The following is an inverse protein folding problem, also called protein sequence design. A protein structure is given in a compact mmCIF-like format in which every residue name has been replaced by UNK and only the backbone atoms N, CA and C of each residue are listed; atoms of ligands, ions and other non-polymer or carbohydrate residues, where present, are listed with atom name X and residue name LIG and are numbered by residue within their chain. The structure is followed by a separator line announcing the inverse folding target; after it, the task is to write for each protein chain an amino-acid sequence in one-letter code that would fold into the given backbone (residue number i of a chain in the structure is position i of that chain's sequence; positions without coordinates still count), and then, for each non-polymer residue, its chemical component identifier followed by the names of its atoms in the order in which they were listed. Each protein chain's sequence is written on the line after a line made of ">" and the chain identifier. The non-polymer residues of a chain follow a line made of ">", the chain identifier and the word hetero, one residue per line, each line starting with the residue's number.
data_IF_864053302007
#
_entry.id   IF_864053302007
#
_cell.length_a   1.000
_cell.length_b   1.000
_cell.length_c   1.000
_cell.angle_alpha   90.00
_cell.angle_beta   90.00
_cell.angle_gamma   90.00
#
_symmetry.space_group_name_H-M   'P 1'
#
loop_
_entity.id
_entity.type
_entity.pdbx_description
1 polymer ?
#
# COMPACT_ATOMS: atom_id res chain seq x y z
N UNK A 1 3.14 4.62 -39.12
CA UNK A 1 2.93 3.45 -37.89
C UNK A 1 2.56 4.51 -36.26
N UNK A 2 3.10 5.08 -36.51
CA UNK A 2 2.98 5.75 -34.72
C UNK A 2 1.47 6.68 -34.78
N UNK A 3 1.27 7.47 -36.14
CA UNK A 3 0.08 8.46 -36.18
C UNK A 3 -1.55 7.09 -36.05
N UNK A 4 -0.66 5.68 -36.87
CA UNK A 4 -2.10 4.47 -36.84
C UNK A 4 -2.00 4.05 -35.80
N UNK A 5 -0.93 3.91 -34.65
CA UNK A 5 -1.14 3.74 -33.44
C UNK A 5 -1.50 4.15 -32.31
N UNK A 6 -1.96 5.63 -32.42
CA UNK A 6 -2.39 6.57 -31.48
C UNK A 6 -4.33 6.84 -32.30
N UNK A 7 -4.52 6.65 -33.83
CA UNK A 7 -5.96 6.17 -34.28
C UNK A 7 -6.37 5.52 -33.49
N UNK A 8 -5.11 3.87 -33.25
CA UNK A 8 -5.46 2.71 -33.36
C UNK A 8 -6.14 3.09 -31.31
N UNK A 9 -4.97 4.05 -30.76
CA UNK A 9 -5.51 4.02 -29.26
C UNK A 9 -6.89 4.51 -29.15
N UNK A 10 -7.22 5.33 -29.91
CA UNK A 10 -8.13 6.57 -29.42
C UNK A 10 -9.51 6.03 -30.11
N UNK A 11 -9.58 4.79 -31.26
CA UNK A 11 -10.91 3.35 -31.21
C UNK A 11 -11.08 2.44 -30.55
N UNK A 12 -9.81 2.30 -29.63
CA UNK A 12 -10.14 0.83 -28.80
C UNK A 12 -10.52 1.56 -27.93
N UNK A 13 -9.83 2.76 -26.99
CA UNK A 13 -10.62 3.49 -25.92
C UNK A 13 -12.32 3.62 -26.10
N UNK A 14 -12.62 3.63 -27.30
CA UNK A 14 -14.36 4.21 -27.33
C UNK A 14 -14.68 2.71 -27.55
N UNK A 15 -14.37 1.65 -28.09
CA UNK A 15 -14.78 0.65 -28.16
C UNK A 15 -14.57 -0.64 -27.37
N UNK A 16 -13.69 -0.60 -26.14
CA UNK A 16 -13.26 -1.16 -24.75
C UNK A 16 -14.33 -0.34 -23.83
N UNK A 17 -13.94 0.77 -23.85
CA UNK A 17 -15.35 1.72 -22.75
C UNK A 17 -16.76 0.81 -23.32
N UNK A 18 -17.06 1.19 -24.16
CA UNK A 18 -18.62 0.36 -24.73
C UNK A 18 -18.91 -0.72 -24.14
N UNK A 19 -18.08 -1.76 -24.53
CA UNK A 19 -17.50 -3.58 -23.82
C UNK A 19 -17.98 -3.37 -22.03
N UNK A 20 -17.20 -2.19 -21.33
CA UNK A 20 -17.31 -2.69 -20.19
C UNK A 20 -18.36 -1.73 -19.57
N UNK A 21 -19.13 -1.27 -20.46
CA UNK A 21 -20.42 -0.48 -19.62
C UNK A 21 -21.27 -1.89 -18.93
N UNK A 22 -20.89 -2.99 -20.46
CA UNK A 22 -21.99 -3.84 -20.18
C UNK A 22 -21.75 -4.94 -19.53
N UNK A 23 -20.03 -4.81 -18.77
CA UNK A 23 -19.68 -5.58 -18.05
C UNK A 23 -19.67 -5.53 -16.47
N UNK A 24 -19.59 -7.00 -15.39
CA UNK A 24 -18.96 -6.71 -14.61
C UNK A 24 -17.90 -6.51 -13.79
N UNK A 25 -17.27 -6.76 -12.83
CA UNK A 25 -15.92 -6.25 -12.20
C UNK A 25 -15.55 -7.37 -12.44
N UNK A 26 -15.73 -8.69 -12.30
CA UNK A 26 -15.15 -9.80 -12.30
C UNK A 26 -14.93 -10.42 -14.02
N UNK A 27 -16.12 -9.68 -14.64
CA UNK A 27 -15.94 -10.12 -16.15
C UNK A 27 -14.53 -9.22 -16.97
N UNK A 28 -14.90 -7.94 -16.55
CA UNK A 28 -13.42 -6.99 -16.11
C UNK A 28 -11.86 -7.63 -16.23
N UNK A 29 -11.82 -8.22 -15.18
CA UNK A 29 -11.13 -9.10 -14.42
C UNK A 29 -10.26 -10.03 -15.20
N UNK A 30 -11.27 -10.78 -16.00
CA UNK A 30 -11.02 -11.57 -16.71
C UNK A 30 -10.95 -10.93 -18.49
N UNK A 31 -11.31 -10.03 -18.76
CA UNK A 31 -11.00 -9.51 -19.91
C UNK A 31 -9.39 -9.22 -19.99
N UNK A 32 -8.94 -8.17 -18.52
CA UNK A 32 -7.74 -7.69 -18.58
C UNK A 32 -6.50 -9.41 -18.45
N UNK A 33 -7.00 -10.17 -18.12
CA UNK A 33 -6.27 -11.32 -17.61
C UNK A 33 -5.80 -11.80 -19.26
N UNK A 34 -6.94 -11.95 -19.90
CA UNK A 34 -6.71 -12.96 -21.58
C UNK A 34 -5.83 -11.19 -22.73
N UNK A 35 -5.91 -10.16 -22.38
CA UNK A 35 -5.51 -9.36 -23.02
C UNK A 35 -3.72 -9.40 -22.46
N UNK A 36 -3.45 -9.14 -21.44
CA UNK A 36 -2.14 -9.57 -20.69
C UNK A 36 -1.56 -11.07 -21.39
N UNK A 37 -2.39 -12.10 -21.57
CA UNK A 37 -2.20 -14.11 -22.16
C UNK A 37 -1.29 -12.98 -23.35
N UNK A 38 -2.79 -12.65 -23.97
CA UNK A 38 -2.29 -12.33 -25.60
C UNK A 38 -0.64 -11.70 -25.34
N UNK A 39 -0.82 -10.72 -24.98
CA UNK A 39 0.02 -9.82 -24.98
C UNK A 39 1.42 -10.30 -25.12
N UNK A 40 1.61 -11.45 -23.57
CA UNK A 40 2.59 -12.50 -22.83
C UNK A 40 3.04 -13.26 -24.24
N UNK A 41 1.72 -14.20 -25.05
CA UNK A 41 2.32 -14.74 -26.02
C UNK A 41 2.72 -14.03 -27.22
N UNK A 42 2.83 -13.35 -27.69
CA UNK A 42 3.11 -12.33 -28.75
C UNK A 42 4.50 -11.51 -28.45
N UNK A 43 4.81 -11.61 -27.39
CA UNK A 43 6.01 -10.78 -26.80
C UNK A 43 7.00 -12.01 -26.49
N UNK A 44 6.65 -13.18 -26.71
CA UNK A 44 7.31 -14.10 -27.10
C UNK A 44 7.82 -14.42 -28.24
N UNK A 45 7.05 -14.26 -29.33
CA UNK A 45 7.39 -14.44 -31.03
C UNK A 45 8.17 -13.21 -31.39
N UNK A 46 7.83 -11.96 -31.09
CA UNK A 46 7.69 -10.30 -31.66
C UNK A 46 8.93 -9.75 -30.72
N UNK A 47 9.92 -8.89 -31.59
CA UNK A 47 10.52 -7.58 -30.63
C UNK A 47 9.90 -6.65 -30.30
N UNK A 48 9.71 -5.93 -29.05
CA UNK A 48 9.05 -5.09 -28.70
C UNK A 48 8.46 -4.02 -29.45
N UNK A 49 9.36 -3.32 -30.81
CA UNK A 49 8.87 -2.38 -31.66
C UNK A 49 8.21 -2.75 -32.88
N UNK A 50 7.38 -4.08 -32.57
CA UNK A 50 6.34 -4.75 -33.48
C UNK A 50 5.18 -4.05 -33.23
N UNK A 51 4.52 -3.44 -33.92
CA UNK A 51 2.90 -2.58 -33.94
C UNK A 51 2.32 -3.33 -33.04
N UNK A 52 2.37 -4.92 -33.99
CA UNK A 52 0.80 -6.02 -33.27
C UNK A 52 1.25 -6.27 -32.19
N UNK A 53 2.36 -6.03 -31.22
CA UNK A 53 2.74 -6.40 -30.31
C UNK A 53 1.84 -5.17 -29.22
N UNK A 54 2.94 -3.44 -29.86
CA UNK A 54 2.49 -2.12 -29.34
C UNK A 54 0.87 -2.45 -28.63
N UNK A 55 0.09 -2.56 -30.26
CA UNK A 55 -1.63 -2.25 -30.19
C UNK A 55 -2.03 -3.33 -28.87
N UNK A 56 -1.70 -4.63 -28.48
CA UNK A 56 -1.76 -5.47 -27.70
C UNK A 56 -1.36 -5.02 -26.34
N UNK A 57 -0.27 -4.20 -26.42
CA UNK A 57 -0.26 -3.33 -24.98
C UNK A 57 -1.03 -2.34 -24.37
N UNK A 58 -1.32 -1.72 -25.73
CA UNK A 58 -2.31 -0.59 -25.26
C UNK A 58 -3.39 -1.29 -25.30
N UNK A 59 -4.34 -2.04 -26.06
CA UNK A 59 -5.34 -3.05 -25.01
C UNK A 59 -5.49 -3.34 -23.97
N UNK A 60 -4.45 -4.08 -23.19
CA UNK A 60 -4.07 -4.47 -22.02
C UNK A 60 -4.00 -3.06 -21.06
N UNK A 61 -3.56 -2.34 -21.67
CA UNK A 61 -3.55 -1.05 -20.58
C UNK A 61 -5.41 0.06 -20.60
N UNK A 62 -5.77 -0.03 -21.78
CA UNK A 62 -6.80 0.16 -21.71
C UNK A 62 -8.08 0.00 -21.11
N UNK A 63 -7.99 -1.49 -20.68
CA UNK A 63 -8.73 -2.27 -19.63
C UNK A 63 -8.16 -2.17 -18.55
N UNK A 64 -7.06 -2.37 -18.32
CA UNK A 64 -6.10 -1.88 -16.77
C UNK A 64 -7.01 -0.52 -16.27
N UNK A 65 -7.24 0.67 -17.38
CA UNK A 65 -7.54 1.94 -16.92
C UNK A 65 -8.89 1.78 -16.98
N UNK A 66 -10.02 1.32 -17.33
CA UNK A 66 -11.16 1.27 -17.09
C UNK A 66 -11.78 0.35 -15.88
N UNK A 67 -10.84 -0.49 -16.00
CA UNK A 67 -11.01 -1.19 -13.97
C UNK A 67 -10.90 -0.11 -13.13
N UNK A 68 -9.57 0.15 -13.10
CA UNK A 68 -9.22 1.56 -11.89
C UNK A 68 -10.11 2.48 -11.86
N UNK A 69 -10.93 2.63 -13.13
CA UNK A 69 -12.15 3.61 -12.60
C UNK A 69 -13.84 2.99 -12.31
N UNK A 70 -13.54 1.88 -12.50
CA UNK A 70 -14.34 1.40 -12.09
C UNK A 70 -14.31 1.18 -10.36
N UNK A 71 -12.92 0.89 -10.00
CA UNK A 71 -12.81 0.45 -7.72
C UNK A 71 -12.84 1.98 -7.81
N UNK A 72 -12.23 2.92 -8.24
CA UNK A 72 -11.26 4.12 -7.69
C UNK A 72 -12.90 4.95 -6.39
N UNK A 73 -13.63 4.39 -6.08
CA UNK A 73 -14.28 4.85 -4.85
C UNK A 73 -14.03 3.73 -3.57
N UNK A 74 -13.14 2.57 -4.21
CA UNK A 74 -12.80 2.27 -2.56
C UNK A 74 -11.64 2.05 -2.09
N UNK A 75 -11.59 2.38 -0.85
CA UNK A 75 -10.60 3.09 -0.29
C UNK A 75 -9.47 1.62 0.39
N UNK A 76 -9.58 0.61 -0.49
CA UNK A 76 -8.94 -0.73 -0.19
C UNK A 76 -7.22 -0.74 -0.92
N UNK A 77 -6.49 -1.71 -0.07
CA UNK A 77 -5.24 -2.16 -0.68
C UNK A 77 -5.32 -2.53 -2.52
N UNK A 78 -6.60 -3.64 -2.50
CA UNK A 78 -6.74 -3.87 -4.26
C UNK A 78 -6.52 -2.69 -5.19
N UNK A 79 -7.26 -1.75 -4.61
CA UNK A 79 -7.04 -0.07 -5.33
C UNK A 79 -6.06 0.57 -5.90
N UNK A 80 -5.15 0.66 -4.97
CA UNK A 80 -4.12 0.75 -4.79
C UNK A 80 -3.16 -0.16 -5.76
N UNK A 81 -2.52 -1.01 -5.88
CA UNK A 81 -2.49 -1.80 -6.59
C UNK A 81 -2.82 -2.37 -7.77
N UNK A 82 -3.80 -1.86 -8.33
CA UNK A 82 -4.50 -1.18 -9.54
C UNK A 82 -3.97 -0.26 -10.41
N UNK A 83 -3.90 0.56 -9.38
CA UNK A 83 -3.29 1.49 -10.12
C UNK A 83 -2.04 2.04 -10.22
N UNK A 84 -1.09 1.66 -9.29
CA UNK A 84 0.24 0.91 -9.88
C UNK A 84 0.72 0.26 -10.97
N UNK A 85 -0.17 -0.68 -11.08
CA UNK A 85 -0.18 -1.68 -12.26
C UNK A 85 -0.34 -0.87 -13.33
N UNK A 86 -1.27 0.15 -13.22
CA UNK A 86 -1.76 0.79 -14.67
C UNK A 86 -0.63 2.12 -14.98
N UNK A 87 0.14 2.19 -13.79
CA UNK A 87 1.41 3.51 -14.16
C UNK A 87 2.39 2.52 -14.43
N UNK A 88 2.99 1.29 -13.88
CA UNK A 88 3.88 0.60 -14.78
C UNK A 88 3.81 0.03 -16.39
N UNK A 89 2.66 -0.13 -16.64
CA UNK A 89 1.98 -0.59 -18.12
C UNK A 89 1.88 0.80 -18.60
N UNK A 90 1.92 1.97 -17.99
CA UNK A 90 2.06 3.07 -19.18
C UNK A 90 3.62 3.49 -19.10
N UNK A 91 4.48 3.10 -18.01
CA UNK A 91 6.35 3.39 -18.15
C UNK A 91 6.21 1.63 -19.21
N UNK A 92 5.59 1.15 -19.42
CA UNK A 92 6.06 -0.07 -20.31
C UNK A 92 5.98 0.42 -21.56
N UNK A 93 4.44 1.09 -22.19
CA UNK A 93 4.21 1.29 -23.55
C UNK A 93 4.68 2.67 -23.61
N UNK A 94 5.71 3.42 -22.63
CA UNK A 94 6.68 4.47 -23.86
C UNK A 94 7.75 3.78 -23.71
N UNK A 95 7.96 2.61 -23.02
CA UNK A 95 9.30 2.27 -23.17
C UNK A 95 9.35 1.46 -24.69
N UNK A 96 8.21 0.94 -25.12
CA UNK A 96 8.18 0.24 -26.67
C UNK A 96 8.03 1.12 -27.53
N UNK A 97 7.72 2.36 -27.06
CA UNK A 97 7.31 3.60 -28.21
C UNK A 97 8.61 3.67 -28.41
N UNK A 98 9.27 4.14 -27.44
CA UNK A 98 10.99 4.78 -27.45
C UNK A 98 11.71 3.62 -28.39
N UNK A 99 11.41 2.78 -27.88
CA UNK A 99 12.33 1.21 -29.01
C UNK A 99 12.00 1.52 -30.21
N UNK A 100 10.33 1.44 -30.56
CA UNK A 100 10.58 1.66 -31.82
C UNK A 100 11.13 2.79 -33.33
N UNK A 101 10.91 3.49 -31.75
CA UNK A 101 11.64 5.12 -33.00
C UNK A 101 13.05 4.61 -32.75
N UNK A 102 13.56 4.22 -31.77
CA UNK A 102 14.93 3.81 -32.28
C UNK A 102 15.27 2.74 -33.70
N UNK A 103 14.13 2.12 -33.97
CA UNK A 103 14.63 1.12 -35.10
C UNK A 103 14.38 2.28 -36.57
N UNK A 104 13.67 3.23 -36.42
CA UNK A 104 13.56 4.35 -37.54
C UNK A 104 14.82 5.15 -38.02
N UNK A 105 15.94 5.28 -36.73
CA UNK A 105 17.17 5.57 -36.96
C UNK A 105 18.49 4.40 -37.14
N UNK A 106 18.25 3.76 -38.79
CA UNK A 106 18.96 2.73 -38.96
C UNK A 106 20.22 3.30 -39.52
N UNK A 107 20.79 4.34 -39.71
CA UNK A 107 22.10 4.71 -39.99
C UNK A 107 23.11 5.33 -38.80
N UNK A 108 22.09 5.28 -37.60
CA UNK A 108 23.33 6.20 -36.44
C UNK A 108 23.55 5.08 -35.72
N UNK A 109 24.81 5.09 -34.92
CA UNK A 109 25.11 4.43 -33.76
C UNK A 109 24.19 4.34 -32.73
N UNK A 110 24.57 3.46 -32.04
CA UNK A 110 23.58 3.22 -30.26
C UNK A 110 23.34 4.71 -29.87
N UNK A 111 24.52 5.47 -29.69
CA UNK A 111 25.01 6.47 -28.81
C UNK A 111 24.21 7.65 -29.64
N UNK A 112 24.19 7.87 -30.91
CA UNK A 112 23.68 8.80 -31.45
C UNK A 112 21.72 8.57 -31.60
N UNK A 113 21.37 7.44 -31.96
CA UNK A 113 20.29 7.31 -31.72
C UNK A 113 19.66 7.64 -29.92
N UNK A 114 20.08 7.11 -28.67
CA UNK A 114 20.26 7.73 -27.35
C UNK A 114 19.81 9.14 -27.42
N UNK A 115 20.82 9.92 -28.08
CA UNK A 115 20.76 11.56 -27.97
C UNK A 115 19.53 11.67 -28.58
N UNK A 116 19.61 11.36 -29.61
CA UNK A 116 18.15 12.32 -30.76
C UNK A 116 16.91 11.51 -29.63
N UNK A 117 17.03 10.62 -29.36
CA UNK A 117 15.27 10.21 -28.80
C UNK A 117 15.41 11.20 -27.32
N UNK A 118 16.32 10.96 -26.47
CA UNK A 118 16.46 12.21 -25.42
C UNK A 118 15.70 13.36 -25.65
N UNK A 119 16.46 14.37 -27.12
CA UNK A 119 16.18 15.25 -27.35
C UNK A 119 14.18 15.21 -28.42
N UNK A 120 13.70 14.18 -29.32
CA UNK A 120 12.67 13.88 -28.98
C UNK A 120 11.63 13.82 -27.61
N UNK A 121 11.77 12.93 -26.52
CA UNK A 121 11.39 13.47 -25.40
C UNK A 121 11.03 14.05 -24.73
N UNK A 122 12.83 15.11 -24.90
CA UNK A 122 12.57 16.49 -24.01
C UNK A 122 11.63 17.60 -25.14
N UNK A 123 11.30 17.51 -25.97
CA UNK A 123 10.40 18.45 -26.96
C UNK A 123 9.04 17.96 -26.72
N UNK A 124 8.96 16.72 -26.65
CA UNK A 124 7.21 15.80 -26.13
C UNK A 124 6.81 16.58 -24.66
N UNK A 125 8.17 16.67 -23.62
CA UNK A 125 7.64 17.39 -22.54
C UNK A 125 7.43 18.62 -22.53
N UNK A 126 8.33 19.02 -23.43
CA UNK A 126 8.02 20.99 -23.90
C UNK A 126 6.63 21.08 -24.09
N UNK A 127 6.33 20.68 -25.26
CA UNK A 127 4.66 20.42 -25.85
C UNK A 127 4.16 19.93 -25.12
N UNK A 128 3.79 19.37 -23.81
CA UNK A 128 3.04 19.14 -22.76
C UNK A 128 3.29 20.12 -22.22
N UNK A 129 4.05 20.76 -21.40
CA UNK A 129 4.40 22.17 -20.68
C UNK A 129 3.47 23.39 -21.61
N UNK A 130 3.85 23.58 -22.93
CA UNK A 130 3.09 24.75 -23.43
C UNK A 130 2.03 24.59 -23.66
N UNK A 131 0.70 22.92 -23.56
CA UNK A 131 -0.48 22.69 -24.25
C UNK A 131 -0.25 22.77 -25.51
N UNK A 132 1.07 22.63 -26.47
CA UNK A 132 0.69 22.82 -27.73
C UNK A 132 0.56 21.63 -28.44
N UNK A 133 -0.16 21.53 -30.11
CA UNK A 133 0.04 20.17 -30.59
C UNK A 133 1.41 19.94 -31.29
N UNK A 134 1.58 18.91 -31.22
CA UNK A 134 3.00 18.17 -32.10
C UNK A 134 2.18 17.67 -33.55
N UNK A 135 3.15 18.11 -34.30
CA UNK A 135 2.73 17.60 -35.78
C UNK A 135 3.19 16.32 -36.27
N UNK A 136 4.32 15.77 -35.55
CA UNK A 136 5.23 14.82 -35.86
C UNK A 136 4.60 13.73 -35.17
N UNK A 137 4.45 12.44 -35.97
CA UNK A 137 3.27 11.49 -35.71
C UNK A 137 4.34 10.50 -34.35
N UNK A 138 5.17 10.88 -33.89
CA UNK A 138 6.07 9.99 -33.04
C UNK A 138 5.58 10.56 -32.02
N UNK A 139 5.60 12.14 -31.48
CA UNK A 139 5.24 13.48 -30.67
C UNK A 139 4.42 13.64 -30.79
N UNK A 140 3.48 13.04 -31.17
CA UNK A 140 2.33 13.54 -30.95
C UNK A 140 1.51 12.12 -29.96
N UNK A 141 2.24 10.88 -30.61
CA UNK A 141 1.27 9.43 -29.86
C UNK A 141 2.20 9.52 -28.38
N UNK A 142 3.72 9.93 -28.29
CA UNK A 142 4.61 10.43 -27.03
C UNK A 142 3.94 11.33 -25.72
N UNK A 143 3.06 12.40 -27.03
CA UNK A 143 3.40 13.63 -25.93
C UNK A 143 1.44 12.89 -25.22
N UNK A 144 0.85 12.23 -25.74
CA UNK A 144 -0.45 12.18 -25.72
C UNK A 144 -0.32 10.71 -24.63
N UNK A 145 0.59 9.57 -24.75
CA UNK A 145 0.66 8.60 -23.92
C UNK A 145 1.34 9.08 -22.49
N UNK A 146 2.07 10.44 -22.29
CA UNK A 146 3.04 10.78 -21.38
C UNK A 146 1.93 11.31 -20.54
N UNK A 147 0.95 12.25 -21.52
CA UNK A 147 -0.04 13.29 -20.62
C UNK A 147 -1.10 12.37 -19.86
N UNK A 148 -1.46 11.49 -20.27
CA UNK A 148 -2.23 9.94 -19.80
C UNK A 148 -1.46 9.18 -18.45
N UNK A 149 -0.42 9.28 -18.82
CA UNK A 149 0.11 8.62 -17.47
C UNK A 149 0.91 9.15 -16.73
N UNK A 150 1.28 10.92 -16.80
CA UNK A 150 1.14 11.68 -15.53
C UNK A 150 -0.60 11.81 -14.83
N UNK A 151 -1.29 11.97 -15.69
CA UNK A 151 -2.47 11.93 -14.89
C UNK A 151 -3.02 10.52 -14.08
N UNK A 152 -2.52 9.31 -14.77
CA UNK A 152 -2.57 7.64 -13.79
C UNK A 152 -1.54 8.25 -12.55
N UNK A 153 -0.51 8.57 -12.75
CA UNK A 153 0.27 8.61 -11.59
C UNK A 153 0.23 9.48 -10.45
N UNK A 154 -0.65 10.36 -10.89
CA UNK A 154 -1.38 11.77 -10.14
C UNK A 154 -2.60 11.06 -9.43
N UNK A 155 -3.07 10.17 -9.81
CA UNK A 155 -4.40 9.57 -9.86
C UNK A 155 -4.16 8.59 -8.34
N UNK A 156 -3.13 7.34 -8.72
CA UNK A 156 -2.27 6.65 -8.27
C UNK A 156 -1.97 7.10 -6.34
N UNK A 157 -1.00 8.00 -6.73
CA UNK A 157 -0.49 9.17 -5.68
C UNK A 157 -1.53 9.51 -4.75
N UNK A 158 -2.42 10.17 -5.28
CA UNK A 158 -3.00 10.40 -4.28
C UNK A 158 -4.37 9.49 -3.43
N UNK A 159 -4.84 8.53 -4.64
CA UNK A 159 -5.35 6.67 -3.87
C UNK A 159 -4.50 6.31 -2.84
N UNK A 160 -3.42 5.80 -3.24
CA UNK A 160 -2.34 5.88 -2.51
C UNK A 160 -2.11 6.66 -0.79
N UNK A 161 -1.85 7.79 -1.13
CA UNK A 161 -2.08 8.70 0.26
C UNK A 161 -3.70 8.75 1.08
N UNK A 162 -4.43 8.51 0.24
CA UNK A 162 -5.19 8.46 0.99
C UNK A 162 -6.10 6.84 1.67
N UNK A 163 -5.58 6.44 1.28
CA UNK A 163 -5.40 4.56 1.40
C UNK A 163 -4.55 4.51 2.88
N UNK A 164 -2.93 5.13 2.37
CA UNK A 164 -1.97 4.57 3.82
C UNK A 164 -2.11 5.55 4.80
N UNK A 165 -2.93 6.83 4.26
CA UNK A 165 -3.54 7.84 5.70
C UNK A 165 -4.21 7.06 6.29
N UNK A 166 -5.31 6.50 6.13
CA UNK A 166 -6.51 5.88 6.89
C UNK A 166 -6.26 5.09 7.21
N UNK A 167 -5.31 4.10 6.87
CA UNK A 167 -4.44 2.73 7.42
C UNK A 167 -3.38 3.21 8.21
N UNK A 168 -2.83 4.03 8.30
CA UNK A 168 -2.01 4.85 9.70
C UNK A 168 -2.98 5.38 10.90
N UNK A 169 -4.23 6.02 10.18
CA UNK A 169 -4.70 6.43 12.03
C UNK A 169 -5.01 5.04 12.46
N UNK A 170 -5.91 4.21 11.45
CA UNK A 170 -6.85 2.73 11.91
C UNK A 170 -5.48 2.39 12.97
N UNK A 171 -4.02 2.02 12.77
CA UNK A 171 -3.57 1.39 13.40
C UNK A 171 -2.52 2.24 14.48
N UNK A 172 -3.15 3.61 14.42
CA UNK A 172 -2.30 4.06 15.58
C UNK A 172 -3.63 3.98 16.99
N UNK A 173 -4.50 4.36 16.36
CA UNK A 173 -6.07 4.24 17.03
C UNK A 173 -5.71 2.80 17.59
N UNK A 174 -5.80 1.50 16.87
CA UNK A 174 -5.17 0.17 17.72
C UNK A 174 -4.23 -0.14 18.53
N UNK A 175 -3.03 0.75 18.16
CA UNK A 175 -1.95 0.85 19.29
C UNK A 175 -2.20 1.37 20.55
N UNK A 176 -3.35 2.45 20.60
CA UNK A 176 -3.28 3.20 21.91
C UNK A 176 -3.98 2.88 22.20
N UNK A 177 -5.11 1.70 22.38
CA UNK A 177 -5.93 0.64 22.47
C UNK A 177 -5.05 -0.45 23.57
N UNK A 178 -4.35 -0.85 22.52
CA UNK A 178 -3.12 -2.22 23.03
C UNK A 178 -2.34 -1.67 24.49
N UNK A 179 -2.12 -0.15 23.96
CA UNK A 179 -1.19 -0.06 25.23
C UNK A 179 -1.70 0.21 26.65
N UNK A 180 -3.00 1.17 26.53
CA UNK A 180 -4.03 1.48 27.48
C UNK A 180 -4.49 0.26 28.40
N UNK A 181 -4.51 -1.31 27.18
CA UNK A 181 -5.16 -2.62 27.85
C UNK A 181 -3.99 -3.16 28.26
N UNK A 182 -2.56 -2.79 27.80
CA UNK A 182 -1.41 -3.45 28.42
C UNK A 182 -1.14 -2.62 29.99
N UNK A 183 -1.30 -1.44 30.13
CA UNK A 183 -0.88 -0.82 31.64
C UNK A 183 -2.38 -1.45 32.38
N UNK A 184 -3.72 -1.41 31.63
CA UNK A 184 -4.30 -1.98 32.60
C UNK A 184 -4.26 -3.75 33.26
N UNK A 185 -3.59 -4.52 32.75
CA UNK A 185 -2.90 -5.95 32.43
C UNK A 185 -1.79 -5.76 33.39
N UNK A 186 -0.98 -4.77 33.48
CA UNK A 186 -0.09 -4.84 34.05
C UNK A 186 -0.30 -4.50 35.14
N UNK A 187 -1.15 -3.25 35.61
CA UNK A 187 -1.62 -2.92 36.78
C UNK A 187 -2.23 -4.30 37.82
N UNK A 188 -3.45 -4.85 36.92
CA UNK A 188 -3.83 -5.91 37.45
C UNK A 188 -2.87 -7.02 38.28
N UNK A 189 -1.69 -7.44 37.54
CA UNK A 189 -0.81 -8.05 37.49
C UNK A 189 -0.05 -8.02 38.68
N UNK A 190 0.27 -6.92 39.05
CA UNK A 190 0.99 -6.41 39.88
C UNK A 190 0.04 -6.32 41.38
N UNK A 191 -0.47 -6.11 41.17
CA UNK A 191 -1.88 -6.19 41.91
C UNK A 191 -1.84 -7.61 42.54
N UNK A 192 -1.66 -8.51 42.00
CA UNK A 192 -1.61 -10.00 42.36
C UNK A 192 -0.28 -10.61 42.84
N UNK A 193 0.47 -9.50 42.13
CA UNK A 193 1.85 -10.07 42.77
C UNK A 193 2.24 -9.38 44.24
N UNK A 194 1.39 -8.73 44.53
CA UNK A 194 1.28 -7.95 45.94
C UNK A 194 0.87 -8.55 46.86
N UNK A 195 -0.68 -8.97 46.20
CA UNK A 195 -1.61 -10.28 46.37
C UNK A 195 -0.23 -11.27 47.31
N UNK A 196 -0.11 -11.70 46.44
CA UNK A 196 1.22 -13.15 46.59
C UNK A 196 2.34 -12.76 47.58
N UNK A 197 2.92 -11.47 47.49
CA UNK A 197 3.79 -11.77 48.33
C UNK A 197 3.36 -11.44 49.90
N UNK A 198 2.70 -10.80 49.87
CA UNK A 198 1.28 -10.94 51.41
C UNK A 198 1.04 -12.32 51.74
N UNK A 199 0.78 -13.02 50.74
CA UNK A 199 0.55 -14.88 50.97
C UNK A 199 1.69 -15.40 51.73
N UNK A 200 1.46 -15.38 52.97
CA UNK A 200 2.43 -16.94 53.52
C UNK A 200 2.44 -17.67 53.34
N UNK A 201 3.47 -18.81 52.66
CA UNK A 201 3.73 -20.04 52.27
C UNK A 201 3.39 -20.92 53.55
N UNK A 202 3.35 -22.41 52.82
CA UNK A 202 2.25 -23.26 53.48
C UNK A 202 3.39 -23.40 54.67
N UNK A 203 3.46 -23.61 55.76
CA UNK A 203 4.48 -24.58 56.79
C UNK A 203 4.38 -25.89 56.47
N UNK A 204 5.15 -26.95 56.64
CA UNK A 204 5.82 -28.07 57.04
C UNK A 204 4.30 -28.95 57.11
N UNK A 205 3.84 -28.94 58.26
CA UNK A 205 2.55 -29.50 58.88
C UNK A 205 1.57 -28.91 57.59
N UNK A 206 1.05 -28.15 57.68
CA UNK A 206 0.35 -27.69 56.41
C UNK A 206 -0.01 -27.96 54.89
N UNK A 207 1.42 -28.45 54.31
CA UNK A 207 2.23 -29.54 53.53
C UNK A 207 1.74 -30.92 53.27
N UNK A 208 1.90 -31.21 54.16
CA UNK A 208 1.63 -32.86 54.79
C UNK A 208 0.28 -33.11 54.89
N UNK A 209 -0.39 -31.75 55.50
CA UNK A 209 -1.72 -31.74 55.85
C UNK A 209 -2.65 -31.87 54.23
N UNK A 210 -2.14 -31.16 53.33
CA UNK A 210 -2.30 -31.20 51.71
C UNK A 210 -2.24 -32.58 51.06
N UNK A 211 -0.77 -33.04 51.73
CA UNK A 211 -0.70 -34.24 51.26
C UNK A 211 -0.99 -35.56 50.88
N UNK A 212 -2.02 -35.52 52.78
CA UNK A 212 -3.38 -36.49 53.11
C UNK A 212 -4.48 -36.48 52.57
N UNK A 213 -5.10 -35.20 52.17
CA UNK A 213 -6.15 -34.77 51.71
C UNK A 213 -6.27 -35.45 49.89
N UNK A 214 -5.22 -35.34 49.57
CA UNK A 214 -5.05 -35.91 48.16
C UNK A 214 -4.25 -36.99 48.52
N UNK A 215 -4.31 -38.06 49.40
CA UNK A 215 -3.83 -39.33 49.01
C UNK A 215 -2.36 -39.73 49.27
N UNK A 216 -1.30 -38.57 49.08
CA UNK A 216 0.20 -38.43 48.63
C UNK A 216 1.02 -38.36 49.61
N UNK A 217 0.51 -38.84 50.58
CA UNK A 217 1.22 -38.52 52.09
C UNK A 217 1.67 -40.41 52.58
N UNK A 218 2.76 -40.62 53.41
CA UNK A 218 3.12 -41.72 53.63
C UNK A 218 2.41 -41.82 55.20
N UNK A 219 2.25 -42.74 55.47
CA UNK A 219 1.36 -43.62 56.79
C UNK A 219 2.13 -42.49 57.85
N UNK A 220 3.49 -42.00 57.98
CA UNK A 220 4.04 -41.50 59.25
C UNK A 220 3.28 -40.17 59.33
N UNK A 221 3.53 -39.42 57.86
CA UNK A 221 2.98 -38.10 57.70
C UNK A 221 1.04 -37.61 58.20
N UNK A 222 0.64 -39.24 57.42
CA UNK A 222 -0.71 -39.25 57.89
C UNK A 222 -1.45 -39.51 59.47
N UNK A 223 0.00 -40.40 59.98
CA UNK A 223 -0.42 -40.27 62.06
C UNK A 223 -0.05 -38.54 62.50
N UNK A 224 0.76 -38.35 62.07
CA UNK A 224 1.37 -36.77 62.68
C UNK A 224 -0.15 -35.40 62.24
N UNK A 225 -0.32 -35.75 60.65
CA UNK A 225 -1.50 -34.82 60.44
C UNK A 225 -2.39 -35.55 61.47
N UNK A 226 -2.98 -36.49 61.80
CA UNK A 226 -4.44 -36.93 62.20
C UNK A 226 -3.87 -36.39 63.70
N UNK A 227 -2.61 -36.82 64.59
CA UNK A 227 -2.57 -36.72 66.07
C UNK A 227 -2.88 -34.62 66.10
N UNK A 228 -2.29 -33.79 65.33
CA UNK A 228 -2.56 -32.63 65.25
C UNK A 228 -4.03 -32.18 65.15
N UNK A 229 -4.25 -32.77 63.86
CA UNK A 229 -6.53 -32.50 63.87
C UNK A 229 -6.85 -32.41 64.65
N UNK A 230 -6.50 -33.12 66.07
CA UNK A 230 -7.57 -33.29 67.39
C UNK A 230 -7.66 -32.35 68.12
N UNK A 231 -6.20 -30.92 67.68
CA UNK A 231 -6.13 -29.77 68.86
C UNK A 231 -6.33 -28.59 67.24
N UNK A 232 -5.86 -28.75 65.71
CA UNK A 232 -5.90 -27.71 65.20
C UNK A 232 -6.76 -27.60 63.57
N UNK A 233 -7.62 -28.75 63.65
CA UNK A 233 -8.26 -28.57 62.26
C UNK A 233 -7.72 -28.34 61.45
N UNK A 234 -6.25 -28.59 61.21
CA UNK A 234 -5.20 -28.06 60.49
C UNK A 234 -5.70 -28.79 58.65
N UNK A 235 -6.16 -30.34 59.25
CA UNK A 235 -7.12 -30.91 58.08
C UNK A 235 -8.14 -30.51 56.73
N UNK A 236 -8.62 -29.18 57.31
CA UNK A 236 -9.08 -28.40 56.79
C UNK A 236 -8.48 -26.88 56.35
N UNK A 237 -7.99 -26.51 57.12
CA UNK A 237 -7.47 -25.33 57.30
C UNK A 237 -6.50 -25.40 56.39
N UNK A 238 -5.33 -26.41 56.00
CA UNK A 238 -4.18 -25.96 55.09
C UNK A 238 -4.79 -26.21 54.00
N UNK A 239 -5.57 -27.16 53.49
CA UNK A 239 -6.35 -27.75 52.05
C UNK A 239 -7.06 -26.71 51.41
N UNK A 240 -7.37 -25.73 52.41
CA UNK A 240 -8.44 -24.00 51.80
C UNK A 240 -7.06 -23.13 51.44
N UNK A 241 -6.47 -23.16 52.35
CA UNK A 241 -5.22 -22.14 52.10
C UNK A 241 -4.59 -22.39 51.19
N UNK A 242 -4.11 -23.70 50.70
CA UNK A 242 -3.38 -23.94 49.43
C UNK A 242 -4.19 -23.86 47.99
N UNK A 243 -5.41 -23.84 48.05
CA UNK A 243 -5.97 -23.63 47.21
C UNK A 243 -6.37 -22.31 47.10
N UNK A 244 -6.60 -21.57 47.79
CA UNK A 244 -6.13 -20.01 47.77
C UNK A 244 -4.89 -19.95 47.13
N UNK A 245 -3.46 -20.01 47.62
CA UNK A 245 -2.48 -19.75 46.60
C UNK A 245 -2.23 -20.25 45.55
N UNK A 246 -2.74 -21.38 45.46
CA UNK A 246 -2.93 -21.90 43.60
C UNK A 246 -3.77 -20.95 42.64
N UNK A 247 -4.67 -20.85 43.76
CA UNK A 247 -5.71 -19.78 42.23
C UNK A 247 -5.19 -18.19 42.08
N UNK A 248 -4.03 -17.98 43.22
CA UNK A 248 -3.68 -16.66 43.11
C UNK A 248 -2.29 -16.66 42.37
N UNK A 249 -1.88 -17.75 42.35
CA UNK A 249 -0.28 -18.69 40.99
C UNK A 249 -0.93 -18.78 39.94
N UNK A 250 -1.92 -19.51 39.73
CA UNK A 250 -3.13 -19.54 38.50
C UNK A 250 -3.38 -17.99 37.33
N UNK A 251 -3.83 -17.57 38.45
CA UNK A 251 -4.68 -16.30 38.52
C UNK A 251 -3.45 -15.23 37.70
N UNK A 252 -2.01 -15.08 38.35
CA UNK A 252 -1.04 -14.34 37.89
C UNK A 252 -0.35 -14.92 36.57
N UNK A 253 -0.39 -15.88 36.45
CA UNK A 253 -0.05 -16.89 35.23
C UNK A 253 -0.75 -16.33 34.37
N UNK A 254 -1.71 -16.34 34.03
CA UNK A 254 -3.00 -15.74 33.63
C UNK A 254 -2.58 -14.39 32.87
N UNK A 255 -2.67 -14.27 33.61
CA UNK A 255 -2.20 -12.34 33.78
C UNK A 255 -0.69 -12.04 33.41
N UNK A 256 0.14 -12.68 33.19
CA UNK A 256 1.63 -13.03 32.79
C UNK A 256 1.19 -13.47 31.20
N UNK A 257 0.43 -14.24 30.78
CA UNK A 257 0.66 -14.80 29.45
C UNK A 257 -0.18 -14.00 28.74
N UNK A 258 -1.67 -13.03 29.31
CA UNK A 258 -2.34 -11.91 28.59
C UNK A 258 -0.84 -10.81 28.09
N UNK A 259 -0.42 -10.35 29.25
CA UNK A 259 0.92 -9.28 29.13
C UNK A 259 1.41 -9.60 28.06
N UNK A 260 1.86 -10.89 28.24
CA UNK A 260 3.11 -11.14 27.09
C UNK A 260 2.42 -10.99 25.96
N UNK A 261 1.04 -11.67 25.70
CA UNK A 261 0.37 -11.51 24.26
C UNK A 261 0.03 -9.99 23.66
N UNK A 262 -0.41 -9.40 24.69
CA UNK A 262 -0.59 -7.94 24.56
C UNK A 262 0.36 -7.33 23.95
N UNK A 263 1.99 -7.24 24.51
CA UNK A 263 3.19 -7.03 24.33
C UNK A 263 3.71 -7.67 23.24
N UNK A 264 3.56 -8.78 22.56
CA UNK A 264 3.50 -9.51 21.12
C UNK A 264 2.74 -8.57 19.83
N UNK A 265 1.61 -8.43 20.15
CA UNK A 265 0.03 -7.65 19.10
C UNK A 265 0.48 -6.20 19.08
N UNK A 266 1.04 -5.55 20.39
CA UNK A 266 1.32 -4.05 20.10
C UNK A 266 3.12 -3.86 19.63
N UNK A 267 3.96 -5.01 19.34
CA UNK A 267 4.97 -5.04 18.54
C UNK A 267 4.22 -5.29 16.83
N UNK A 268 3.94 -6.13 16.83
CA UNK A 268 3.24 -6.31 15.55
C UNK A 268 2.68 -5.30 14.89
N UNK A 269 1.99 -4.78 15.45
CA UNK A 269 0.68 -3.12 15.15
C UNK A 269 1.81 -2.26 15.09
N UNK A 270 2.83 -2.03 15.87
CA UNK A 270 4.13 -0.83 15.51
C UNK A 270 4.69 -1.17 14.35
N UNK A 271 5.07 -2.35 14.22
CA UNK A 271 5.77 -3.11 12.76
C UNK A 271 5.32 -2.07 11.70
N UNK A 272 3.80 -3.22 11.29
CA UNK A 272 2.65 -2.47 10.69
C UNK A 272 2.67 -1.01 10.11
N UNK A 273 2.45 -0.40 11.63
CA UNK A 273 2.22 1.11 11.40
C UNK A 273 3.79 1.67 11.22
N UNK A 274 4.85 1.37 11.13
CA UNK A 274 5.93 2.07 10.72
C UNK A 274 6.19 1.77 9.18
N UNK A 275 5.28 0.36 8.67
CA UNK A 275 5.67 0.15 7.11
C UNK A 275 5.03 1.06 6.63
N UNK A 276 3.59 1.10 7.31
CA UNK A 276 2.76 2.33 6.42
C UNK A 276 3.05 3.13 6.30
N UNK A 277 3.83 3.71 7.50
CA UNK A 277 4.25 5.18 7.15
C UNK A 277 5.50 5.43 6.11
N UNK A 278 6.50 4.43 6.08
CA UNK A 278 7.06 4.27 5.30
C UNK A 278 6.19 4.60 3.77
N UNK A 279 5.49 3.84 3.38
CA UNK A 279 5.03 3.88 2.06
C UNK A 279 4.08 5.13 1.92
N UNK A 280 3.36 5.89 2.55
CA UNK A 280 2.64 7.06 2.87
C UNK A 280 3.54 8.23 2.51
N UNK A 281 5.06 8.38 3.09
CA UNK A 281 6.28 8.95 3.13
C UNK A 281 6.51 8.67 1.30
N UNK A 282 6.57 7.50 1.14
CA UNK A 282 6.41 7.59 -0.43
C UNK A 282 5.69 8.33 -1.49
N UNK A 283 4.53 7.38 -0.62
CA UNK A 283 3.17 8.15 -1.61
C UNK A 283 3.15 9.60 -2.25
N UNK A 284 3.27 10.33 -0.82
CA UNK A 284 3.13 12.19 -0.61
C UNK A 284 4.62 12.42 -1.56
N UNK A 285 5.77 11.76 -1.96
CA UNK A 285 6.74 12.10 -2.56
C UNK A 285 6.08 11.88 -3.86
N UNK A 286 5.69 10.63 -4.10
CA UNK A 286 4.94 10.58 -5.71
C UNK A 286 4.19 11.79 -6.13
N UNK A 287 2.99 12.04 -5.25
CA UNK A 287 2.56 13.34 -5.34
C UNK A 287 3.09 14.74 -5.75
N UNK A 288 3.77 14.85 -4.53
CA UNK A 288 4.58 16.17 -4.85
C UNK A 288 5.03 16.45 -6.07
N UNK A 289 6.07 15.38 -6.58
CA UNK A 289 6.54 14.94 -7.70
C UNK A 289 5.31 15.17 -8.92
N UNK A 290 4.20 14.74 -9.16
CA UNK A 290 2.92 14.84 -10.00
C UNK A 290 2.45 16.41 -9.97
N UNK A 291 2.44 16.66 -8.55
CA UNK A 291 1.58 18.21 -8.48
C UNK A 291 2.71 19.17 -9.45
N UNK A 292 4.25 18.91 -9.37
CA UNK A 292 5.00 20.00 -9.95
C UNK A 292 4.95 19.60 -11.42
N UNK A 293 4.58 18.57 -12.05
CA UNK A 293 4.75 18.79 -13.27
C UNK A 293 3.77 19.28 -13.69
N UNK A 294 1.86 19.71 -13.15
CA UNK A 294 0.90 20.74 -13.33
C UNK A 294 1.14 21.64 -13.26
N UNK A 295 1.97 22.12 -11.83
CA UNK A 295 1.99 23.33 -11.60
C UNK A 295 2.91 24.08 -12.40
N UNK A 296 3.78 23.70 -13.28
CA UNK A 296 4.29 24.12 -14.56
C UNK A 296 3.47 23.92 -15.90
N UNK A 297 2.14 23.74 -16.05
CA UNK A 297 1.49 24.00 -17.12
C UNK A 297 0.60 24.78 -16.49
N UNK A 298 0.33 25.43 -15.17
CA UNK A 298 -0.42 26.40 -14.81
C UNK A 298 0.07 27.51 -14.78
N UNK A 299 1.74 27.81 -14.91
CA UNK A 299 2.71 29.05 -14.55
C UNK A 299 2.94 29.87 -15.88
N UNK A 300 2.52 28.81 -17.05
CA UNK A 300 2.98 29.30 -19.07
C UNK A 300 1.59 29.76 -18.72
N UNK A 301 0.28 29.22 -18.83
CA UNK A 301 -1.23 29.83 -19.30
C UNK A 301 -1.15 31.64 -18.87
N UNK A 302 -0.51 31.91 -16.96
CA UNK A 302 -0.18 33.52 -16.81
C UNK A 302 0.75 34.30 -17.42
N UNK A 303 1.80 34.16 -18.16
CA UNK A 303 2.40 34.69 -19.01
C UNK A 303 2.40 34.96 -20.18
N UNK A 304 1.66 34.29 -20.72
CA UNK A 304 1.04 34.68 -22.63
C UNK A 304 0.28 36.17 -22.16
N UNK A 305 -0.31 36.42 -21.47
CA UNK A 305 -1.60 37.52 -21.52
C UNK A 305 -0.93 39.20 -21.31
N UNK A 306 0.59 39.16 -21.11
CA UNK A 306 0.96 41.12 -21.50
C UNK A 306 1.71 40.71 -22.84
N UNK A 307 1.23 41.29 -23.65
CA UNK A 307 2.48 42.27 -24.41
C UNK A 307 1.74 42.57 -25.97
N UNK A 308 0.89 43.28 -25.97
CA UNK A 308 0.25 44.10 -27.15
C UNK A 308 -0.45 45.69 -26.87
N UNK A 309 0.95 46.34 -26.63
CA UNK A 309 1.12 47.57 -26.32
C UNK A 309 0.98 47.88 -28.38
N UNK A 310 0.06 48.56 -28.32
CA UNK A 310 -0.26 48.98 -30.48
C UNK A 310 0.73 50.20 -30.54
N UNK A 311 2.09 49.95 -31.49
CA UNK A 311 2.97 50.89 -31.53
C UNK A 311 1.94 52.01 -32.62
N UNK A 312 1.74 52.78 -32.19
CA UNK A 312 1.49 54.06 -33.17
C UNK A 312 2.43 54.54 -34.14
N UNK A 313 1.95 54.56 -35.46
CA UNK A 313 2.97 55.14 -36.52
C UNK A 313 2.92 56.25 -36.76
N UNK A 314 3.51 57.26 -36.90
CA UNK A 314 2.49 58.83 -37.21
C UNK A 314 2.82 59.04 -38.86
N UNK A 315 2.00 59.46 -39.32
CA UNK A 315 1.35 59.73 -40.42
C UNK A 315 1.59 60.84 -40.52
N UNK A 316 3.22 60.76 -42.16
CA UNK A 316 3.55 61.61 -42.20
C UNK A 316 2.54 62.34 -43.96
N UNK A 317 2.22 63.69 -43.52
CA UNK A 317 1.41 63.89 -44.66
C UNK A 317 2.71 65.03 -45.45
N UNK A 318 2.59 64.50 -46.70
CA UNK A 318 4.08 65.17 -47.51
C UNK A 318 2.35 66.73 -47.92
N UNK A 319 3.20 68.30 -48.26
CA UNK A 319 2.92 69.35 -49.43
C UNK A 319 3.86 70.07 -49.59
#
# INVERSE_FOLDING_TARGET
>A
MFNELYDYFLTQRTELAKMVEAKSENGLKQAIFNALDDFKQEASEHLYHESVLIEKQINYLILQELYCRQIEKKNEEGTVRAWLKLEDSYKKLEHMLIQARMQDFKNLSAEEKSDKIKEEINFADQHIRENSSANEDFLKMMVFVRKEHNTVAKNEADVAVSYFSSKHEELSKKSEALQTSLETLKGEKSKLKDEQEKQVPLSMLEQWAVKVKYDQANLFQRFIVWAVNKFSNLGEKAPKRFDELRKTQLALNMKTGQVSNTETLLMENNREKRHVAAELTSAKKRKESAELFYEKESSHDKSSEHTSEPSEQPINKGF
#
